data_IF_324426837530
#
_entry.id   IF_324426837530
#
_cell.length_a   1.000
_cell.length_b   1.000
_cell.length_c   1.000
_cell.angle_alpha   90.00
_cell.angle_beta   90.00
_cell.angle_gamma   90.00
#
_symmetry.space_group_name_H-M   'P 1'
#
loop_
_entity.id
_entity.type
_entity.pdbx_description
1 polymer ?
#
# COMPACT_ATOMS: atom_id res chain seq x y z
N UNK A 1 -3.60 -5.23 -9.28
CA UNK A 1 -5.21 -4.67 -9.29
C UNK A 1 -5.78 -5.18 -10.85
N UNK A 2 -6.85 -5.88 -10.58
CA UNK A 2 -7.88 -5.57 -11.69
C UNK A 2 -8.69 -4.92 -11.92
N UNK A 3 -9.00 -3.93 -12.72
CA UNK A 3 -10.33 -2.67 -13.19
C UNK A 3 -11.42 -3.43 -14.17
N UNK A 4 -12.38 -3.41 -13.94
CA UNK A 4 -13.25 -3.71 -15.13
C UNK A 4 -14.02 -2.17 -15.46
N UNK A 5 -14.12 -1.77 -16.51
CA UNK A 5 -14.70 -0.42 -16.58
C UNK A 5 -15.99 -0.63 -17.15
N UNK A 6 -17.14 -0.42 -15.99
CA UNK A 6 -18.41 -0.32 -17.38
C UNK A 6 -18.97 1.04 -17.14
N UNK A 7 -20.19 1.38 -17.42
CA UNK A 7 -20.88 2.57 -18.28
C UNK A 7 -20.86 3.48 -16.95
N UNK A 8 -21.16 3.11 -16.05
CA UNK A 8 -21.79 3.97 -14.77
C UNK A 8 -21.14 3.54 -13.66
N UNK A 9 -20.10 3.04 -13.83
CA UNK A 9 -19.41 1.84 -12.00
C UNK A 9 -18.03 1.31 -12.95
N UNK A 10 -16.88 1.50 -11.82
CA UNK A 10 -15.76 0.36 -12.12
C UNK A 10 -15.61 -0.20 -11.13
N UNK A 11 -15.59 -1.80 -11.22
CA UNK A 11 -15.16 -2.65 -10.45
C UNK A 11 -13.25 -2.65 -10.12
N UNK A 12 -12.95 -2.63 -8.82
CA UNK A 12 -11.63 -2.94 -9.14
C UNK A 12 -11.97 -3.99 -7.86
N UNK A 13 -10.84 -5.19 -8.05
CA UNK A 13 -10.33 -5.83 -7.30
C UNK A 13 -9.02 -6.08 -7.25
N UNK A 14 -8.28 -6.22 -6.10
CA UNK A 14 -6.79 -6.30 -5.95
C UNK A 14 -6.64 -6.55 -4.45
N UNK A 15 -4.74 -6.77 -3.77
CA UNK A 15 -4.64 -6.97 -2.74
C UNK A 15 -4.38 -5.28 -2.27
N UNK A 16 -4.37 -4.52 -1.05
CA UNK A 16 -4.66 -3.53 -0.18
C UNK A 16 -3.04 -3.94 0.63
N UNK A 17 -2.44 -5.03 0.91
CA UNK A 17 -1.20 -5.47 1.28
C UNK A 17 -1.44 -6.97 1.22
N UNK A 18 0.32 -6.93 1.16
CA UNK A 18 0.56 -8.58 1.75
C UNK A 18 0.89 -8.86 3.13
N UNK A 19 1.02 -9.62 3.47
CA UNK A 19 0.98 -10.25 4.86
C UNK A 19 2.34 -10.70 4.83
N UNK A 20 2.96 -10.99 5.98
CA UNK A 20 4.18 -11.30 5.96
C UNK A 20 5.46 -11.24 5.18
N UNK A 21 5.37 -9.32 4.40
CA UNK A 21 6.57 -9.12 3.37
C UNK A 21 6.63 -7.97 4.02
N UNK A 22 7.89 -7.67 3.67
CA UNK A 22 8.48 -6.09 4.36
C UNK A 22 8.00 -5.07 3.36
N UNK A 23 7.53 -4.00 3.82
CA UNK A 23 7.64 -2.32 3.11
C UNK A 23 9.16 -2.33 2.58
N UNK A 24 8.78 -1.24 2.19
CA UNK A 24 10.23 -0.30 1.37
C UNK A 24 10.35 0.14 2.73
N UNK A 25 11.79 0.91 3.34
CA UNK A 25 12.15 1.07 4.10
C UNK A 25 11.86 2.64 4.45
N UNK A 26 11.29 2.53 5.98
CA UNK A 26 10.63 4.36 6.34
C UNK A 26 11.59 4.27 7.65
N UNK A 27 11.62 5.59 7.78
CA UNK A 27 11.19 6.35 9.05
C UNK A 27 11.03 6.18 10.66
N UNK A 28 11.25 6.07 11.39
CA UNK A 28 10.41 6.31 12.43
C UNK A 28 10.88 8.01 13.19
N UNK A 29 10.01 8.28 14.05
CA UNK A 29 10.21 9.53 14.51
C UNK A 29 11.92 9.98 15.09
N UNK A 30 12.78 9.40 15.28
CA UNK A 30 13.89 10.03 15.32
C UNK A 30 14.80 9.58 14.59
N UNK A 31 14.06 9.46 12.95
CA UNK A 31 15.04 8.84 11.70
C UNK A 31 16.01 7.63 11.61
N UNK A 32 15.45 6.35 12.61
CA UNK A 32 15.47 5.28 12.62
C UNK A 32 15.04 4.56 11.11
N UNK A 33 15.56 3.48 10.41
CA UNK A 33 15.24 3.11 10.00
C UNK A 33 14.75 1.93 9.59
N UNK A 34 13.74 1.81 9.40
CA UNK A 34 13.11 0.44 9.87
C UNK A 34 11.62 -0.26 8.51
N UNK A 35 11.74 -1.35 8.24
CA UNK A 35 10.86 -2.28 7.84
C UNK A 35 9.55 -2.92 8.31
N UNK A 36 8.27 -2.80 8.21
CA UNK A 36 6.87 -3.40 8.59
C UNK A 36 6.38 -4.59 7.52
N UNK A 37 6.08 -5.50 8.30
CA UNK A 37 4.93 -6.50 8.00
C UNK A 37 3.94 -6.92 9.02
N UNK A 38 3.00 -7.09 8.06
CA UNK A 38 1.65 -7.12 8.87
C UNK A 38 1.69 -8.76 9.02
N UNK A 39 1.59 -9.45 10.39
CA UNK A 39 1.18 -11.01 10.82
C UNK A 39 0.29 -11.18 10.32
N UNK A 40 0.16 -12.15 9.55
CA UNK A 40 -0.68 -12.98 9.21
C UNK A 40 -2.27 -13.08 10.02
N UNK A 41 -3.67 -13.26 9.85
CA UNK A 41 -4.35 -13.21 10.24
C UNK A 41 -4.83 -11.77 11.13
N UNK A 42 -3.74 -10.74 11.24
CA UNK A 42 -3.97 -10.02 11.33
C UNK A 42 -5.23 -9.03 10.44
N UNK A 43 -5.46 -8.74 9.32
CA UNK A 43 -6.47 -7.82 8.96
C UNK A 43 -7.67 -8.78 8.76
N UNK A 44 -7.67 -10.12 8.60
CA UNK A 44 -8.88 -10.94 9.07
C UNK A 44 -9.82 -10.93 10.30
N UNK A 45 -8.71 -10.68 11.70
CA UNK A 45 -9.02 -10.18 12.39
C UNK A 45 -9.61 -8.61 12.47
N UNK A 46 -9.12 -7.75 12.12
CA UNK A 46 -9.27 -6.56 12.13
C UNK A 46 -10.63 -6.23 11.52
N UNK A 47 -11.02 -6.80 10.11
CA UNK A 47 -12.25 -6.94 9.31
C UNK A 47 -13.20 -7.15 10.05
N UNK A 48 -13.10 -8.88 10.58
CA UNK A 48 -14.15 -9.23 11.47
C UNK A 48 -14.52 -8.46 12.75
N UNK A 49 -13.49 -7.95 13.93
CA UNK A 49 -13.70 -6.94 14.69
C UNK A 49 -14.34 -5.45 14.15
N UNK A 50 -14.51 -4.97 12.85
CA UNK A 50 -14.74 -3.52 12.57
C UNK A 50 -16.14 -3.85 12.14
N UNK A 51 -16.76 -2.82 12.68
CA UNK A 51 -18.76 -2.30 12.50
C UNK A 51 -18.56 -1.98 10.80
N UNK A 52 -17.47 -1.13 10.13
CA UNK A 52 -17.48 -0.65 9.43
C UNK A 52 -16.34 0.16 8.88
N UNK A 53 -15.82 -0.60 7.61
CA UNK A 53 -14.34 0.35 6.71
C UNK A 53 -14.58 0.77 6.14
N UNK A 54 -13.97 2.10 5.96
CA UNK A 54 -14.41 3.17 4.67
C UNK A 54 -13.30 2.83 3.84
N UNK A 55 -14.23 3.06 2.63
CA UNK A 55 -13.33 3.39 1.06
C UNK A 55 -12.90 4.48 0.44
N UNK A 56 -12.00 4.99 0.80
CA UNK A 56 -11.61 6.55 0.34
C UNK A 56 -10.73 6.76 -0.89
N UNK A 57 -11.21 7.88 -1.64
CA UNK A 57 -9.59 8.14 -2.25
C UNK A 57 -9.12 8.59 -1.58
N UNK A 58 -7.37 8.30 -1.88
CA UNK A 58 -6.49 9.39 -1.44
C UNK A 58 -6.33 9.41 0.03
N UNK A 59 -6.90 8.72 0.98
CA UNK A 59 -7.00 9.03 2.22
C UNK A 59 -7.51 10.05 2.42
N UNK A 60 -8.54 10.49 1.91
CA UNK A 60 -9.19 12.13 2.21
C UNK A 60 -10.21 11.58 2.53
N UNK A 61 -11.13 12.13 3.89
CA UNK A 61 -12.01 11.77 4.53
C UNK A 61 -13.47 12.46 4.25
N UNK A 62 -13.39 13.59 3.24
CA UNK A 62 -14.51 13.93 2.36
C UNK A 62 -14.38 13.20 0.88
N UNK A 63 -14.18 12.59 0.75
CA UNK A 63 -14.30 11.62 -0.61
C UNK A 63 -14.15 9.85 -0.27
N UNK A 64 -15.13 9.49 0.29
CA UNK A 64 -16.22 8.80 0.87
C UNK A 64 -16.85 8.14 -0.56
N UNK A 65 -15.84 7.37 -1.36
CA UNK A 65 -16.52 6.44 -2.30
C UNK A 65 -17.30 5.02 -1.81
N UNK A 66 -17.24 4.57 -0.72
CA UNK A 66 -17.94 3.47 0.21
C UNK A 66 -17.45 3.29 1.41
N UNK A 67 -18.00 1.65 2.15
CA UNK A 67 -17.52 1.20 2.84
C UNK A 67 -18.43 -0.40 2.77
N UNK A 68 -17.67 -1.34 3.52
CA UNK A 68 -18.21 -2.42 3.80
C UNK A 68 -20.03 -2.68 4.55
N UNK A 69 -19.85 -1.72 5.13
CA UNK A 69 -21.60 -1.56 5.55
C UNK A 69 -22.39 -1.03 4.59
N UNK A 70 -22.29 -0.53 3.67
CA UNK A 70 -22.80 0.04 2.38
C UNK A 70 -22.69 -1.18 1.25
N UNK A 71 -22.02 -2.04 1.31
CA UNK A 71 -21.92 -3.51 0.53
C UNK A 71 -21.29 -3.17 -0.82
N UNK A 72 -20.86 -1.78 -1.16
CA UNK A 72 -20.04 -1.92 -2.12
C UNK A 72 -18.46 -2.06 -2.14
N UNK A 73 -17.70 -2.68 -1.04
CA UNK A 73 -16.52 -3.26 -1.03
C UNK A 73 -16.74 -3.92 -0.24
N UNK A 74 -16.34 -5.16 -0.35
CA UNK A 74 -15.75 -6.50 0.17
C UNK A 74 -14.33 -6.55 0.47
N UNK A 75 -14.27 -6.83 1.92
CA UNK A 75 -12.47 -7.13 2.58
C UNK A 75 -12.25 -8.43 3.37
N UNK A 76 -11.44 -9.19 2.89
CA UNK A 76 -10.89 -10.37 3.42
C UNK A 76 -9.49 -10.78 3.10
N UNK A 77 -8.72 -11.51 4.47
CA UNK A 77 -7.40 -11.54 4.18
C UNK A 77 -7.90 -13.21 3.60
N UNK A 78 -6.66 -13.29 2.17
CA UNK A 78 -6.22 -14.88 2.15
C UNK A 78 -4.63 -15.02 2.50
N UNK A 79 -4.36 -15.92 1.82
CA UNK A 79 -2.79 -16.86 2.01
C UNK A 79 -1.95 -15.30 1.36
N UNK A 80 -2.21 -14.54 0.57
CA UNK A 80 -1.39 -13.36 0.50
C UNK A 80 -1.32 -11.98 0.55
N UNK A 81 -2.73 -11.79 1.69
CA UNK A 81 -2.97 -10.50 2.49
C UNK A 81 -4.48 -9.99 2.27
N UNK A 82 -4.35 -8.94 2.65
CA UNK A 82 -6.22 -8.24 2.35
C UNK A 82 -6.12 -7.78 1.34
N UNK A 83 -7.84 -8.40 0.89
CA UNK A 83 -8.20 -8.42 -0.97
C UNK A 83 -9.18 -7.65 -0.66
N UNK A 84 -9.16 -6.64 -1.37
CA UNK A 84 -10.74 -6.14 -1.88
C UNK A 84 -10.96 -6.21 -3.19
N UNK A 85 -12.70 -5.88 -3.15
CA UNK A 85 -13.67 -5.92 -4.01
C UNK A 85 -14.44 -5.23 -3.99
N UNK A 86 -14.14 -3.82 -5.14
CA UNK A 86 -15.17 -2.49 -4.84
C UNK A 86 -15.88 -2.38 -6.34
N UNK A 87 -17.08 -1.71 -6.12
CA UNK A 87 -17.97 -1.20 -7.12
C UNK A 87 -18.18 0.37 -6.69
N UNK A 88 -17.02 1.34 -7.59
CA UNK A 88 -16.97 2.35 -7.55
C UNK A 88 -18.20 2.99 -8.36
N UNK A 89 -19.17 3.71 -8.47
CA UNK A 89 -19.80 5.29 -9.21
C UNK A 89 -19.48 6.49 -9.11
N UNK A 90 -18.29 6.85 -8.51
CA UNK A 90 -17.39 8.18 -8.28
C UNK A 90 -17.17 8.41 -10.16
N UNK A 91 -17.33 9.47 -10.69
CA UNK A 91 -17.15 10.06 -11.60
C UNK A 91 -15.45 10.39 -11.87
N UNK A 92 -14.96 10.99 -10.71
CA UNK A 92 -13.57 11.36 -11.08
C UNK A 92 -12.63 9.51 -11.06
N UNK A 93 -13.14 8.74 -10.31
CA UNK A 93 -12.49 7.37 -10.44
C UNK A 93 -13.06 7.13 -11.52
N UNK A 94 -14.20 6.59 -12.03
CA UNK A 94 -14.19 6.43 -13.27
C UNK A 94 -12.98 6.29 -14.51
N UNK A 95 -13.29 8.08 -14.47
CA UNK A 95 -12.28 8.76 -15.62
C UNK A 95 -10.69 8.52 -15.17
N UNK A 96 -10.29 8.43 -13.70
CA UNK A 96 -9.18 7.80 -13.36
C UNK A 96 -8.66 6.35 -14.07
N UNK A 97 -9.39 5.62 -13.92
CA UNK A 97 -9.36 4.36 -14.55
C UNK A 97 -9.31 3.88 -16.02
N UNK A 98 -10.12 4.60 -16.44
CA UNK A 98 -10.04 4.66 -18.04
C UNK A 98 -8.86 5.62 -18.43
N UNK A 99 -8.33 6.40 -17.97
CA UNK A 99 -6.87 6.97 -18.25
C UNK A 99 -5.90 6.26 -17.31
N UNK A 100 -5.75 5.01 -17.14
CA UNK A 100 -4.87 3.86 -16.78
C UNK A 100 -3.97 4.84 -15.37
N UNK A 101 -4.83 5.97 -14.71
CA UNK A 101 -4.15 6.66 -13.28
C UNK A 101 -4.74 6.24 -12.15
N UNK A 102 -4.78 5.10 -11.83
CA UNK A 102 -5.39 4.45 -10.74
C UNK A 102 -4.12 3.80 -10.19
N UNK A 103 -3.16 3.90 -9.23
CA UNK A 103 -1.84 3.44 -8.83
C UNK A 103 -2.35 1.80 -8.05
N UNK A 104 -3.26 1.89 -7.07
CA UNK A 104 -3.29 0.85 -6.46
C UNK A 104 -4.11 1.34 -5.29
N UNK A 105 -3.89 0.36 -4.01
CA UNK A 105 -4.53 0.42 -2.65
C UNK A 105 -3.46 1.06 -1.88
N UNK A 106 -4.17 1.91 -0.32
CA UNK A 106 -3.91 1.91 0.62
C UNK A 106 -4.44 1.57 2.01
N UNK A 107 -3.75 1.71 3.14
CA UNK A 107 -4.98 1.50 4.75
C UNK A 107 -4.53 2.26 5.36
N UNK A 108 -5.33 2.86 6.42
CA UNK A 108 -5.03 3.22 7.61
C UNK A 108 -5.77 2.65 8.79
N UNK A 109 -5.08 2.64 9.72
CA UNK A 109 -4.75 1.41 10.65
C UNK A 109 -4.47 2.04 12.22
N UNK A 110 -4.56 1.77 13.22
CA UNK A 110 -4.25 1.74 14.89
C UNK A 110 -3.05 0.45 14.77
N UNK A 111 -2.05 0.44 15.63
CA UNK A 111 -1.53 -0.87 15.52
C UNK A 111 -2.11 -0.43 17.25
N UNK A 112 -2.83 -2.13 17.41
CA UNK A 112 -3.03 -2.45 18.72
C UNK A 112 -2.19 -3.52 19.75
N UNK A 113 -1.18 -4.26 18.90
CA UNK A 113 0.05 -5.04 19.03
C UNK A 113 0.88 -4.82 18.07
N UNK A 114 2.06 -4.88 18.59
CA UNK A 114 3.36 -4.66 17.67
C UNK A 114 4.17 -5.54 18.64
N UNK A 115 5.59 -6.12 18.40
CA UNK A 115 6.64 -6.17 18.18
C UNK A 115 7.92 -5.76 16.99
N UNK A 116 8.95 -5.65 17.47
CA UNK A 116 10.14 -5.42 16.40
C UNK A 116 11.50 -6.60 16.85
N UNK A 117 11.98 -6.36 15.73
CA UNK A 117 13.02 -7.45 15.30
C UNK A 117 14.27 -6.86 14.80
N UNK A 118 15.57 -7.57 15.10
CA UNK A 118 16.69 -6.69 14.30
C UNK A 118 16.82 -7.45 12.72
N UNK A 119 16.24 -6.70 11.64
CA UNK A 119 16.35 -7.16 10.79
C UNK A 119 17.72 -7.76 10.06
N UNK A 120 18.52 -6.59 9.66
CA UNK A 120 19.93 -6.20 9.47
C UNK A 120 20.66 -5.48 10.72
N UNK A 121 21.81 -5.42 10.47
CA UNK A 121 22.65 -4.17 11.37
C UNK A 121 22.30 -2.93 11.61
N UNK A 122 22.02 -2.43 10.54
CA UNK A 122 21.36 -1.30 11.10
C UNK A 122 19.90 -0.90 10.17
N UNK A 123 18.73 -1.93 10.08
CA UNK A 123 17.53 -1.96 9.89
C UNK A 123 16.72 -2.76 11.07
N UNK A 124 15.64 -2.06 11.40
CA UNK A 124 14.30 -2.62 12.31
C UNK A 124 13.38 -3.14 11.30
N UNK A 125 12.78 -4.49 11.65
CA UNK A 125 11.40 -5.06 11.32
C UNK A 125 10.59 -4.83 12.49
N UNK A 126 9.88 -3.58 12.61
CA UNK A 126 8.22 -3.67 12.97
C UNK A 126 7.02 -4.70 12.25
N UNK A 127 6.92 -5.33 13.65
CA UNK A 127 5.71 -6.71 13.40
C UNK A 127 4.30 -5.84 13.61
N UNK A 128 3.30 -5.84 12.97
CA UNK A 128 1.96 -5.31 13.49
C UNK A 128 1.50 -6.32 13.44
N UNK A 129 0.80 -7.21 14.81
CA UNK A 129 0.63 -8.07 15.22
C UNK A 129 -1.09 -8.21 15.36
N UNK A 130 -1.86 -6.98 15.88
CA UNK A 130 -3.12 -6.70 16.05
C UNK A 130 -3.51 -5.34 15.44
N UNK A 131 -4.61 -4.84 14.88
CA UNK A 131 -5.04 -3.45 14.27
C UNK A 131 -6.40 -3.37 14.89
N UNK A 132 -6.81 -1.81 14.78
CA UNK A 132 -7.96 -1.23 14.44
C UNK A 132 -8.07 -0.62 13.05
N UNK A 133 -8.91 -1.62 11.89
CA UNK A 133 -8.57 -1.04 10.32
C UNK A 133 -9.87 0.21 10.10
N UNK A 134 -9.32 1.49 9.71
CA UNK A 134 -10.60 2.27 9.82
C UNK A 134 -11.28 2.32 7.85
N UNK A 135 -10.09 2.45 7.40
CA UNK A 135 -9.97 2.78 6.19
C UNK A 135 -8.96 1.92 5.33
N UNK A 136 -9.71 1.44 3.97
CA UNK A 136 -8.90 1.52 2.99
C UNK A 136 -9.02 2.40 1.43
N UNK A 137 -7.91 2.52 0.93
CA UNK A 137 -8.06 4.05 0.01
C UNK A 137 -7.64 3.33 -1.46
N UNK A 138 -8.40 3.96 -2.05
CA UNK A 138 -8.00 3.53 -3.75
C UNK A 138 -7.15 4.94 -4.08
N UNK A 139 -5.63 5.06 -4.44
CA UNK A 139 -5.02 6.36 -4.69
C UNK A 139 -4.94 6.35 -6.25
N UNK A 140 -4.87 7.11 -6.71
CA UNK A 140 -4.34 7.63 -8.01
C UNK A 140 -2.96 8.46 -8.09
N UNK A 141 -2.57 8.51 -9.66
CA UNK A 141 -1.42 9.32 -9.89
C UNK A 141 -0.94 10.84 -8.65
N UNK A 142 -1.68 11.02 -8.09
CA UNK A 142 -1.04 11.94 -7.48
C UNK A 142 -0.44 11.63 -5.82
N UNK A 143 -0.50 10.43 -5.93
CA UNK A 143 0.53 9.64 -4.76
C UNK A 143 1.16 8.46 -4.82
N UNK A 144 1.82 8.05 -4.37
CA UNK A 144 2.84 7.07 -4.18
C UNK A 144 3.13 5.88 -3.45
N UNK A 145 3.10 4.59 -3.18
CA UNK A 145 3.06 3.79 -2.19
C UNK A 145 4.20 3.29 -1.58
N UNK A 146 3.43 3.13 -0.29
CA UNK A 146 4.89 2.61 0.99
C UNK A 146 5.25 1.18 0.71
N UNK A 147 4.25 -0.08 -0.16
CA UNK A 147 4.17 -1.33 -0.21
C UNK A 147 4.57 -1.71 -1.42
N UNK A 148 5.29 -2.36 -1.84
CA UNK A 148 5.86 -3.00 -3.45
C UNK A 148 4.99 -4.21 -3.96
N UNK A 149 3.81 -3.88 -4.42
CA UNK A 149 2.67 -5.09 -4.68
C UNK A 149 1.76 -4.11 -4.65
N UNK A 150 1.59 -2.85 -3.95
CA UNK A 150 0.25 -2.03 -3.76
C UNK A 150 0.66 -0.89 -3.60
N UNK A 151 0.56 -0.30 -4.90
CA UNK A 151 1.40 1.62 -4.91
C UNK A 151 1.10 2.60 -4.22
N UNK A 152 1.23 3.14 -3.28
CA UNK A 152 1.30 4.49 -2.59
C UNK A 152 1.16 4.96 -1.92
N UNK A 153 1.36 6.44 -1.47
CA UNK A 153 1.79 7.12 -0.09
C UNK A 153 0.55 7.88 -0.05
N UNK A 154 0.63 8.46 1.61
CA UNK A 154 -0.27 9.67 2.38
C UNK A 154 0.18 10.39 2.90
N UNK A 155 -0.16 11.47 3.85
CA UNK A 155 0.54 12.36 5.02
C UNK A 155 -0.04 12.23 5.94
N UNK A 156 0.33 11.50 7.18
CA UNK A 156 -0.33 11.90 8.49
C UNK A 156 -0.02 13.12 9.34
N UNK A 157 -1.21 13.26 10.03
CA UNK A 157 -1.20 14.73 10.90
C UNK A 157 -0.47 13.72 12.10
N UNK A 158 0.31 15.07 12.44
CA UNK A 158 1.36 14.98 13.22
C UNK A 158 -0.06 14.70 15.06
N UNK A 159 -0.75 14.84 14.85
CA UNK A 159 -1.90 14.46 16.44
C UNK A 159 -2.93 13.19 16.10
N UNK A 160 -2.80 12.20 15.05
CA UNK A 160 -3.45 11.38 15.37
C UNK A 160 -2.80 10.20 15.34
N UNK A 161 -3.07 9.25 16.34
CA UNK A 161 -3.07 7.92 16.14
C UNK A 161 -2.96 6.67 15.41
N UNK A 162 -4.08 7.53 14.21
CA UNK A 162 -4.18 6.27 13.22
C UNK A 162 -3.06 6.43 12.14
N UNK A 163 -2.74 5.45 11.98
CA UNK A 163 -1.43 5.51 11.02
C UNK A 163 -1.67 5.18 9.56
N UNK A 164 -1.28 6.01 8.44
CA UNK A 164 -1.19 5.24 7.07
C UNK A 164 -0.53 5.67 6.07
N UNK A 165 -0.27 4.12 5.75
CA UNK A 165 0.52 3.50 4.94
C UNK A 165 0.77 4.05 3.73
N UNK A 166 0.81 5.52 3.68
CA UNK A 166 0.79 6.49 2.55
C UNK A 166 1.57 7.56 2.68
N UNK A 167 2.56 7.68 3.32
CA UNK A 167 3.70 8.89 3.97
C UNK A 167 2.82 9.34 5.46
N UNK A 168 4.55 9.18 6.04
CA UNK A 168 5.39 10.54 5.97
C UNK A 168 6.80 9.90 6.21
N UNK A 169 7.15 8.83 5.47
CA UNK A 169 8.12 8.15 5.55
C UNK A 169 8.92 8.70 4.04
N UNK A 170 10.27 8.93 3.88
CA UNK A 170 11.07 9.47 2.85
C UNK A 170 11.11 8.28 2.03
N UNK A 171 10.64 7.33 1.19
CA UNK A 171 10.30 6.49 0.86
C UNK A 171 12.05 6.49 -0.47
N UNK A 172 13.16 6.28 0.15
CA UNK A 172 14.27 6.43 -0.64
C UNK A 172 14.13 5.47 -1.93
N UNK A 173 13.74 6.63 -3.08
CA UNK A 173 13.62 5.94 -4.94
C UNK A 173 15.27 5.43 -4.85
N UNK A 174 15.03 4.07 -4.64
CA UNK A 174 16.45 3.47 -4.88
C UNK A 174 17.17 4.32 -6.72
N UNK A 175 18.33 5.12 -6.55
CA UNK A 175 18.81 5.03 -7.55
C UNK A 175 18.87 4.14 -8.46
N UNK A 176 18.37 4.16 -9.86
CA UNK A 176 18.45 3.07 -10.69
C UNK A 176 19.69 2.86 -10.90
N UNK A 177 21.00 2.18 -10.86
CA UNK A 177 22.02 2.07 -10.91
C UNK A 177 22.48 1.82 -12.44
N UNK A 178 22.97 3.06 -12.53
CA UNK A 178 23.39 3.27 -14.16
C UNK A 178 24.34 1.96 -14.84
N UNK A 179 23.90 1.08 -15.25
CA UNK A 179 25.05 0.05 -15.67
C UNK A 179 25.33 0.41 -17.29
N UNK A 180 25.30 1.43 -17.44
CA UNK A 180 26.03 1.58 -18.91
C UNK A 180 27.49 1.92 -19.17
N UNK A 181 28.32 2.01 -18.04
CA UNK A 181 29.79 1.43 -17.97
C UNK A 181 29.62 -0.25 -17.86
N UNK A 182 28.84 -0.67 -17.34
CA UNK A 182 28.83 -1.94 -17.31
C UNK A 182 29.10 -3.17 -18.74
N UNK A 183 27.99 -2.20 -18.96
CA UNK A 183 27.58 -2.73 -20.64
C UNK A 183 28.48 -2.75 -21.61
N UNK A 184 29.28 -1.33 -21.76
CA UNK A 184 29.91 -0.95 -22.43
C UNK A 184 31.43 -2.07 -22.42
N UNK A 185 31.93 -2.16 -20.76
CA UNK A 185 32.84 -3.31 -20.17
C UNK A 185 32.51 -4.50 -21.02
N UNK A 186 31.37 -4.85 -21.00
CA UNK A 186 30.86 -6.34 -21.77
C UNK A 186 31.04 -6.15 -23.12
N UNK A 187 30.83 -5.15 -23.59
CA UNK A 187 30.59 -5.27 -25.02
C UNK A 187 32.32 -5.16 -25.58
N UNK A 188 33.14 -4.21 -24.60
CA UNK A 188 34.74 -4.76 -25.16
C UNK A 188 34.92 -5.78 -24.69
N UNK A 189 35.03 -6.82 -23.73
CA UNK A 189 35.21 -7.79 -23.57
C UNK A 189 34.93 -8.83 -24.49
N UNK A 190 33.85 -8.45 -24.96
CA UNK A 190 33.34 -9.76 -26.36
C UNK A 190 34.12 -9.19 -27.20
N UNK A 191 34.58 -8.08 -27.82
CA UNK A 191 35.25 -7.70 -28.87
C UNK A 191 36.70 -8.03 -29.15
N UNK A 192 37.41 -8.74 -27.48
CA UNK A 192 38.62 -9.16 -28.10
C UNK A 192 38.75 -10.99 -27.76
N UNK A 193 37.63 -11.23 -28.08
CA UNK A 193 37.29 -12.86 -27.80
C UNK A 193 37.13 -13.13 -29.24
N UNK A 194 36.85 -12.52 -30.30
CA UNK A 194 36.89 -12.44 -32.04
C UNK A 194 38.19 -12.07 -32.74
#
# INVERSE_FOLDING_TARGET
MRIEIRNDSVLLDGYVNAVARDSRPMLDENGEKFVEQISPKTFQRAVENSDDILCLLNHEPSRVLGSTKKGNIELFEDNIGLRAICKITDSEVIEKAKENKLRGWSFGFEAVKEHEEQASENLKRRFVDDMNLYEVSIIDDRKIPCYVGTSIETRADKNSKIEYRGRTAFCFEEKQVDYSEFEETLKSIKKQEN
#
